data_IF_643079224697
#
_entry.id   IF_643079224697
#
_cell.length_a   1.000
_cell.length_b   1.000
_cell.length_c   1.000
_cell.angle_alpha   90.00
_cell.angle_beta   90.00
_cell.angle_gamma   90.00
#
_symmetry.space_group_name_H-M   'P 1'
#
loop_
_entity.id
_entity.type
_entity.pdbx_description
1 polymer ?
#
# COMPACT_ATOMS: atom_id res chain seq x y z
N UNK A 1 -4.48 25.14 -9.04
CA UNK A 1 -5.22 24.57 -10.01
C UNK A 1 -4.07 23.79 -11.30
N UNK A 2 -2.93 23.88 -11.24
CA UNK A 2 -1.77 23.42 -11.98
C UNK A 2 -1.55 21.93 -11.54
N UNK A 3 -2.08 21.61 -10.50
CA UNK A 3 -1.47 20.52 -10.34
C UNK A 3 -2.84 19.15 -10.06
N UNK A 4 -3.99 19.45 -10.55
CA UNK A 4 -5.33 18.43 -10.54
C UNK A 4 -4.98 18.11 -11.83
N UNK A 5 -4.61 19.00 -13.14
CA UNK A 5 -5.34 18.34 -14.42
C UNK A 5 -3.72 18.21 -15.36
N UNK A 6 -2.80 18.54 -14.67
CA UNK A 6 -1.94 17.95 -15.41
C UNK A 6 -0.47 16.46 -14.16
N UNK A 7 -0.08 15.80 -15.38
CA UNK A 7 0.33 14.38 -14.58
C UNK A 7 1.77 15.17 -13.89
N UNK A 8 2.00 14.48 -12.48
CA UNK A 8 3.29 14.17 -11.63
C UNK A 8 4.62 14.88 -12.78
N UNK A 9 4.96 14.18 -13.32
CA UNK A 9 5.49 14.32 -14.64
C UNK A 9 6.03 15.75 -15.17
N UNK A 10 4.89 16.08 -15.39
CA UNK A 10 5.06 17.10 -16.23
C UNK A 10 5.10 18.18 -15.52
N UNK A 11 4.06 17.89 -13.99
CA UNK A 11 4.29 19.33 -13.43
C UNK A 11 5.81 19.15 -12.70
N UNK A 12 6.93 18.43 -12.41
CA UNK A 12 7.87 18.35 -11.88
C UNK A 12 8.92 18.80 -13.53
N UNK A 13 8.96 18.16 -14.42
CA UNK A 13 9.82 18.72 -15.73
C UNK A 13 9.58 20.48 -15.97
N UNK A 14 8.53 21.05 -15.63
CA UNK A 14 8.26 22.23 -15.81
C UNK A 14 8.85 23.24 -14.91
N UNK A 15 9.20 22.70 -13.66
CA UNK A 15 10.10 23.24 -12.45
C UNK A 15 11.32 23.02 -12.09
N UNK A 16 11.60 21.81 -12.97
CA UNK A 16 13.03 21.37 -12.55
C UNK A 16 14.13 21.07 -14.08
N UNK A 17 14.76 22.20 -14.02
CA UNK A 17 15.88 21.61 -15.71
C UNK A 17 15.97 20.62 -15.05
N UNK A 18 16.67 20.26 -14.45
CA UNK A 18 17.57 19.33 -13.86
C UNK A 18 16.63 17.96 -14.40
N UNK A 19 17.02 16.86 -15.05
CA UNK A 19 16.35 15.84 -15.66
C UNK A 19 16.34 14.91 -13.92
N UNK A 20 17.30 14.81 -13.53
CA UNK A 20 17.38 14.02 -12.25
C UNK A 20 16.76 14.30 -10.89
N UNK A 21 16.31 16.20 -10.57
CA UNK A 21 15.84 16.14 -9.84
C UNK A 21 14.38 16.02 -9.99
N UNK A 22 13.77 15.76 -11.51
CA UNK A 22 12.55 15.81 -11.62
C UNK A 22 12.25 13.79 -11.73
N UNK A 23 13.18 13.47 -11.85
CA UNK A 23 12.94 12.08 -12.08
C UNK A 23 13.06 11.57 -10.02
N UNK A 24 13.98 12.22 -9.08
CA UNK A 24 13.51 12.01 -8.06
C UNK A 24 12.71 12.58 -7.36
N UNK A 25 11.60 13.35 -8.02
CA UNK A 25 10.45 13.84 -6.98
C UNK A 25 9.64 12.91 -7.91
N UNK A 26 9.77 12.53 -9.24
CA UNK A 26 8.63 11.82 -9.66
C UNK A 26 8.36 10.27 -9.03
N UNK A 27 9.62 10.19 -8.55
CA UNK A 27 9.55 8.77 -7.17
C UNK A 27 8.38 9.11 -6.41
N UNK A 28 7.48 10.00 -5.92
CA UNK A 28 6.74 10.14 -4.71
C UNK A 28 5.62 9.75 -4.93
N UNK A 29 4.90 9.32 -6.35
CA UNK A 29 4.10 8.87 -7.10
C UNK A 29 4.40 7.30 -7.04
N UNK A 30 5.51 6.32 -6.57
CA UNK A 30 5.06 4.88 -5.96
C UNK A 30 4.68 4.72 -4.50
N UNK A 31 5.13 6.31 -3.66
CA UNK A 31 3.76 5.74 -2.43
C UNK A 31 1.84 5.82 -2.60
N UNK A 32 2.03 6.08 -3.64
CA UNK A 32 0.45 5.33 -3.95
C UNK A 32 0.07 4.05 -5.09
N UNK A 33 1.64 3.57 -4.98
CA UNK A 33 1.72 2.30 -6.12
C UNK A 33 1.23 3.11 -7.13
N UNK A 34 1.46 4.14 -7.92
CA UNK A 34 1.39 4.97 -9.27
C UNK A 34 2.38 5.49 -10.20
N UNK A 35 2.12 5.34 -11.41
CA UNK A 35 3.30 6.36 -12.00
C UNK A 35 3.30 7.72 -12.30
N UNK A 36 4.60 7.89 -12.20
CA UNK A 36 4.04 9.34 -12.05
C UNK A 36 3.83 10.32 -13.78
N UNK A 37 4.26 9.59 -14.41
CA UNK A 37 3.53 9.63 -15.90
C UNK A 37 1.92 9.89 -15.77
N UNK A 38 1.07 9.47 -14.82
CA UNK A 38 -0.04 9.40 -15.08
C UNK A 38 -0.82 9.45 -13.92
N UNK A 39 -0.15 9.83 -12.77
CA UNK A 39 -0.25 10.25 -11.34
C UNK A 39 -0.46 11.75 -11.27
N UNK A 40 -1.88 12.57 -11.30
CA UNK A 40 -2.00 14.04 -10.84
C UNK A 40 -0.83 14.52 -10.33
N UNK A 41 -0.32 15.45 -10.45
CA UNK A 41 1.04 16.74 -10.24
C UNK A 41 0.54 16.65 -8.72
N UNK A 42 -0.98 17.05 -8.40
CA UNK A 42 -1.04 17.32 -7.01
C UNK A 42 -0.82 16.53 -5.99
N UNK A 43 -0.25 15.42 -6.33
CA UNK A 43 0.53 14.49 -5.20
C UNK A 43 1.80 14.58 -5.06
N UNK A 44 2.52 15.83 -5.20
CA UNK A 44 4.05 16.39 -5.07
C UNK A 44 3.53 17.15 -3.75
N UNK A 45 2.59 17.36 -3.19
CA UNK A 45 2.12 17.35 -1.95
C UNK A 45 2.89 16.38 -1.09
N UNK A 46 3.41 14.93 -1.45
CA UNK A 46 4.31 14.07 -0.87
C UNK A 46 5.45 14.17 -0.52
N UNK A 47 5.92 14.92 -1.49
CA UNK A 47 7.36 15.48 -1.69
C UNK A 47 7.05 16.98 -0.77
N UNK A 48 6.50 17.61 -0.37
CA UNK A 48 6.11 18.69 0.64
C UNK A 48 6.66 18.28 2.19
N UNK A 49 5.71 17.18 2.52
CA UNK A 49 5.68 16.65 3.73
C UNK A 49 6.99 15.93 3.96
N UNK A 50 7.66 15.33 3.08
CA UNK A 50 9.00 14.37 2.88
C UNK A 50 9.87 15.19 3.31
N UNK A 51 10.09 16.76 2.81
CA UNK A 51 11.24 17.41 2.74
C UNK A 51 11.00 18.47 3.81
N UNK A 52 9.74 19.35 4.15
CA UNK A 52 9.33 19.83 5.15
C UNK A 52 9.03 19.62 6.48
N UNK A 53 8.27 18.02 6.78
CA UNK A 53 7.76 17.86 7.74
C UNK A 53 9.07 16.85 8.42
N UNK A 54 9.59 15.83 7.59
CA UNK A 54 10.92 14.96 7.93
C UNK A 54 9.47 13.57 8.05
N UNK A 55 10.68 12.54 7.29
CA UNK A 55 10.03 11.10 8.04
C UNK A 55 10.60 10.78 9.68
N UNK A 56 9.75 10.24 10.79
CA UNK A 56 9.29 10.02 11.23
C UNK A 56 9.58 8.11 12.07
N UNK A 57 10.81 7.40 12.42
CA UNK A 57 11.15 6.46 12.47
C UNK A 57 10.87 6.04 14.07
N UNK A 58 9.82 5.18 14.34
CA UNK A 58 9.42 4.55 16.00
C UNK A 58 10.94 3.93 16.61
N UNK A 59 11.11 4.86 18.08
CA UNK A 59 11.92 4.13 18.89
C UNK A 59 11.77 2.76 18.60
N UNK A 60 12.51 1.49 18.35
CA UNK A 60 12.79 0.16 18.59
C UNK A 60 11.91 -0.04 17.27
N UNK A 61 12.16 0.61 15.93
CA UNK A 61 11.99 -0.10 15.23
C UNK A 61 9.74 0.21 14.16
N UNK A 62 10.27 -0.34 12.96
CA UNK A 62 8.80 -0.36 12.83
C UNK A 62 7.31 -1.29 13.35
N UNK A 63 8.15 -2.60 13.70
CA UNK A 63 7.21 -2.95 14.30
C UNK A 63 6.89 -2.62 16.33
N UNK A 64 7.00 -1.68 16.66
CA UNK A 64 6.48 -0.75 17.28
C UNK A 64 5.20 -0.27 17.92
N UNK A 65 5.28 0.52 15.97
CA UNK A 65 3.99 0.44 15.58
C UNK A 65 2.52 -0.95 15.87
N UNK A 66 2.59 -1.72 15.25
CA UNK A 66 2.09 -2.56 15.05
C UNK A 66 2.10 -3.37 17.09
N UNK A 67 3.36 -3.32 17.91
CA UNK A 67 3.13 -3.60 19.31
C UNK A 67 2.39 -2.67 20.26
N UNK A 68 2.23 -1.43 19.74
CA UNK A 68 1.52 0.15 20.71
C UNK A 68 0.09 -0.44 20.38
N UNK A 69 -0.41 -0.47 19.17
CA UNK A 69 -2.03 -0.71 18.54
C UNK A 69 -2.42 -2.13 19.02
N UNK A 70 -1.68 -3.11 18.95
CA UNK A 70 -2.20 -4.57 19.57
C UNK A 70 -1.94 -3.96 20.91
N UNK A 71 -1.50 -3.27 22.07
CA UNK A 71 -1.65 -3.26 23.26
C UNK A 71 -3.12 -2.21 23.60
N UNK A 72 -3.04 -1.52 22.84
CA UNK A 72 -4.39 -0.24 22.37
C UNK A 72 -5.76 -1.31 22.27
N UNK A 73 -5.49 -2.25 21.40
CA UNK A 73 -6.54 -2.97 21.21
C UNK A 73 -7.04 -3.56 22.38
N UNK A 74 -5.98 -4.25 22.95
CA UNK A 74 -6.25 -5.26 24.30
C UNK A 74 -6.88 -4.21 25.84
N UNK A 75 -6.49 -3.10 25.39
CA UNK A 75 -6.86 -2.39 26.72
C UNK A 75 -8.25 -1.73 26.51
N UNK A 76 -8.68 -1.65 24.79
CA UNK A 76 -10.16 -1.79 24.62
C UNK A 76 -11.22 -2.95 24.36
N UNK A 77 -10.80 -3.67 25.01
CA UNK A 77 -11.40 -5.20 24.93
C UNK A 77 -11.33 -5.86 24.02
N UNK A 78 -10.54 -5.73 22.74
CA UNK A 78 -10.48 -6.34 21.39
C UNK A 78 -10.18 -7.78 21.65
N UNK A 79 -10.65 -8.70 21.57
CA UNK A 79 -9.92 -10.17 20.94
C UNK A 79 -9.28 -10.69 19.91
N UNK A 80 -7.84 -11.33 20.05
CA UNK A 80 -7.26 -11.61 18.75
C UNK A 80 -7.09 -13.30 19.25
N UNK A 81 -7.70 -13.71 18.06
CA UNK A 81 -7.77 -15.46 17.65
C UNK A 81 -6.65 -15.37 16.67
N UNK A 82 -5.38 -15.47 16.80
CA UNK A 82 -4.74 -15.92 16.52
C UNK A 82 -3.86 -16.78 15.49
N UNK A 83 -2.97 -17.45 14.79
CA UNK A 83 -3.46 -18.81 13.79
C UNK A 83 -4.65 -19.55 13.25
N UNK A 84 -5.55 -18.68 13.41
CA UNK A 84 -7.18 -18.92 13.19
C UNK A 84 -7.29 -18.51 11.67
N UNK A 85 -7.42 -19.01 10.82
CA UNK A 85 -7.56 -18.61 9.41
C UNK A 85 -9.14 -18.47 9.30
N UNK A 86 -9.62 -17.70 8.74
CA UNK A 86 -10.77 -17.49 8.01
C UNK A 86 -10.95 -17.76 6.84
N UNK A 87 -12.02 -18.66 7.01
CA UNK A 87 -12.32 -19.39 5.33
C UNK A 87 -13.18 -18.73 4.59
N UNK A 88 -14.59 -18.63 5.11
CA UNK A 88 -15.78 -17.83 4.89
C UNK A 88 -16.32 -16.59 5.57
N UNK A 89 -17.03 -15.43 4.60
CA UNK A 89 -17.90 -14.82 5.13
C UNK A 89 -19.10 -15.41 5.08
N UNK A 90 -19.70 -15.52 6.14
CA UNK A 90 -21.34 -16.12 5.86
C UNK A 90 -21.68 -14.99 5.79
N UNK A 91 -22.93 -15.41 5.36
CA UNK A 91 -24.24 -14.41 4.80
C UNK A 91 -25.69 -14.84 4.28
N UNK A 92 -26.56 -14.46 4.48
CA UNK A 92 -28.18 -14.90 4.06
C UNK A 92 -28.81 -13.36 3.48
N UNK A 93 -29.04 -13.15 2.39
CA UNK A 93 -29.96 -12.52 1.79
C UNK A 93 -29.05 -11.29 1.80
N UNK A 94 -27.80 -11.21 1.50
CA UNK A 94 -27.19 -10.12 1.29
C UNK A 94 -26.39 -9.55 2.62
N UNK A 95 -26.79 -10.03 3.88
CA UNK A 95 -26.76 -9.36 5.15
C UNK A 95 -25.67 -10.42 5.61
N UNK A 96 -24.39 -9.76 6.45
CA UNK A 96 -23.08 -11.01 7.21
C UNK A 96 -23.84 -11.04 7.99
N UNK A 97 -24.22 -12.57 8.47
CA UNK A 97 -24.00 -13.21 9.52
C UNK A 97 -23.40 -13.64 10.62
N UNK A 98 -21.70 -14.23 9.84
CA UNK A 98 -20.50 -13.99 11.25
C UNK A 98 -19.14 -14.33 9.99
N UNK A 99 -18.75 -14.95 10.55
CA UNK A 99 -17.45 -16.13 9.64
C UNK A 99 -17.33 -17.42 10.09
N UNK A 100 -16.58 -18.19 9.44
CA UNK A 100 -16.05 -19.80 9.49
C UNK A 100 -14.90 -19.56 9.52
N UNK A 101 -13.98 -20.15 10.66
CA UNK A 101 -12.82 -19.80 10.85
C UNK A 101 -12.25 -21.30 10.26
N UNK A 102 -11.03 -21.91 9.79
CA UNK A 102 -10.47 -23.03 10.22
C UNK A 102 -10.37 -24.11 10.92
N UNK A 103 -11.28 -23.35 12.56
CA UNK A 103 -11.55 -24.18 14.05
C UNK A 103 -13.08 -24.11 14.31
N UNK A 104 -13.59 -22.44 13.81
CA UNK A 104 -15.31 -22.92 14.71
C UNK A 104 -16.02 -21.83 13.70
N UNK A 105 -16.77 -22.02 13.65
CA UNK A 105 -17.95 -20.66 13.09
C UNK A 105 -18.36 -19.25 14.28
N UNK A 106 -18.10 -18.30 14.28
CA UNK A 106 -18.45 -17.00 14.89
C UNK A 106 -19.49 -16.05 14.17
N UNK A 107 -20.78 -15.73 15.00
CA UNK A 107 -21.50 -14.70 14.84
C UNK A 107 -21.41 -13.57 15.41
N UNK A 108 -21.09 -12.78 13.97
CA UNK A 108 -21.46 -11.34 13.67
C UNK A 108 -22.08 -10.41 12.71
N UNK A 109 -22.28 -9.09 13.21
CA UNK A 109 -22.99 -8.25 12.41
C UNK A 109 -22.38 -7.54 11.08
N UNK A 110 -21.42 -7.54 11.60
CA UNK A 110 -20.05 -6.85 11.07
C UNK A 110 -18.76 -7.54 10.59
N UNK A 111 -17.98 -7.41 9.39
CA UNK A 111 -16.92 -7.88 9.18
C UNK A 111 -16.05 -7.13 7.86
N UNK A 112 -14.87 -6.44 9.21
CA UNK A 112 -13.84 -5.95 8.24
C UNK A 112 -13.22 -6.69 7.53
N UNK A 113 -12.90 -7.22 6.21
CA UNK A 113 -11.43 -7.79 5.86
C UNK A 113 -10.47 -6.63 5.39
N UNK A 114 -9.53 -6.75 6.08
CA UNK A 114 -8.07 -6.53 5.64
C UNK A 114 -7.62 -7.09 4.15
N UNK A 115 -7.82 -8.20 3.64
CA UNK A 115 -7.48 -9.07 2.69
C UNK A 115 -7.76 -8.14 1.46
N UNK A 116 -6.93 -7.93 0.35
CA UNK A 116 -6.88 -7.61 -1.20
C UNK A 116 -8.83 -7.90 -1.18
N UNK A 117 -9.33 -6.73 -1.84
CA UNK A 117 -10.84 -6.79 -2.42
C UNK A 117 -10.81 -7.61 -3.55
N UNK A 118 -10.03 -7.93 -3.79
CA UNK A 118 -10.32 -9.10 -4.99
C UNK A 118 -10.09 -10.85 -4.57
N UNK A 119 -9.39 -11.19 -3.29
CA UNK A 119 -9.47 -11.92 -2.57
C UNK A 119 -10.17 -12.43 -1.65
N UNK A 120 -10.78 -11.05 -0.91
CA UNK A 120 -12.31 -11.33 -0.21
C UNK A 120 -13.58 -11.88 -1.31
N UNK A 121 -13.46 -11.08 -2.37
CA UNK A 121 -14.45 -11.55 -2.96
C UNK A 121 -14.62 -12.94 -3.35
N UNK A 122 -13.63 -13.17 -4.27
CA UNK A 122 -12.88 -14.57 -4.69
C UNK A 122 -12.57 -15.55 -3.53
N UNK A 123 -12.21 -15.50 -2.51
CA UNK A 123 -12.02 -16.74 -1.77
C UNK A 123 -12.97 -16.38 -0.47
N UNK A 124 -13.36 -15.42 0.02
CA UNK A 124 -14.32 -15.54 0.74
C UNK A 124 -15.96 -14.87 1.37
N UNK A 125 -15.85 -14.30 0.64
CA UNK A 125 -17.51 -14.34 -0.05
C UNK A 125 -17.83 -14.86 -1.34
N UNK A 126 -18.39 -16.41 -0.60
CA UNK A 126 -18.92 -17.60 -2.14
C UNK A 126 -20.07 -16.99 -1.94
N UNK A 127 -20.38 -17.16 -3.22
CA UNK A 127 -22.27 -17.29 -3.62
C UNK A 127 -22.70 -15.80 -4.02
N UNK A 128 -21.78 -14.46 -3.55
CA UNK A 128 -22.23 -13.24 -3.52
C UNK A 128 -22.07 -12.96 -5.39
N UNK A 129 -22.74 -11.74 -5.35
CA UNK A 129 -22.76 -11.55 -6.97
C UNK A 129 -21.06 -10.03 -6.80
N UNK A 130 -19.90 -10.39 -7.50
CA UNK A 130 -18.50 -9.86 -7.93
C UNK A 130 -19.39 -8.55 -8.65
N UNK A 131 -18.71 -7.68 -7.61
CA UNK A 131 -18.89 -6.13 -8.03
C UNK A 131 -17.86 -6.02 -9.06
N UNK A 132 -18.24 -6.62 -10.41
CA UNK A 132 -17.37 -6.56 -11.61
C UNK A 132 -16.72 -4.91 -12.23
N UNK A 133 -17.42 -3.99 -11.75
CA UNK A 133 -16.63 -2.92 -12.12
C UNK A 133 -15.47 -2.62 -10.66
N UNK A 134 -15.95 -3.01 -10.30
CA UNK A 134 -14.32 -2.75 -8.98
C UNK A 134 -13.13 -3.81 -9.07
N UNK A 135 -13.42 -5.15 -9.24
CA UNK A 135 -12.55 -5.93 -9.62
C UNK A 135 -11.49 -6.06 -11.03
N UNK A 136 -11.99 -5.23 -11.80
CA UNK A 136 -11.37 -4.94 -13.14
C UNK A 136 -10.68 -3.46 -13.14
N UNK A 137 -10.69 -2.58 -12.34
CA UNK A 137 -9.89 -1.40 -11.69
C UNK A 137 -8.47 -1.60 -12.03
N UNK A 138 -7.70 -0.84 -12.64
CA UNK A 138 -6.52 -1.35 -12.67
C UNK A 138 -5.81 -1.31 -11.16
N UNK A 139 -4.64 -2.29 -10.67
CA UNK A 139 -4.22 -2.28 -9.93
C UNK A 139 -3.49 -1.32 -9.42
N UNK A 140 -2.42 -1.38 -7.99
CA UNK A 140 -1.15 -0.64 -7.25
C UNK A 140 -0.09 -1.65 -8.09
N UNK A 141 1.08 -0.54 -8.24
CA UNK A 141 2.30 -1.49 -8.67
C UNK A 141 2.20 -2.72 -7.56
N UNK A 142 3.25 -3.53 -7.74
CA UNK A 142 3.49 -4.51 -6.77
C UNK A 142 5.12 -4.00 -6.54
N UNK A 143 5.42 -4.75 -4.96
CA UNK A 143 7.01 -5.09 -5.23
C UNK A 143 7.22 -6.28 -4.64
N UNK A 144 8.79 -6.85 -4.85
CA UNK A 144 9.36 -7.83 -3.50
C UNK A 144 10.03 -7.22 -2.45
N UNK A 145 10.14 -7.83 -1.70
CA UNK A 145 10.88 -7.29 -0.23
C UNK A 145 11.91 -8.60 0.22
N UNK A 146 13.01 -8.30 -0.08
CA UNK A 146 13.84 -9.32 0.56
C UNK A 146 14.42 -8.55 2.08
N UNK A 147 14.09 -9.23 2.98
CA UNK A 147 14.88 -9.10 4.09
C UNK A 147 16.08 -9.78 4.64
N UNK A 148 17.24 -8.89 4.24
CA UNK A 148 18.57 -9.62 4.47
C UNK A 148 19.02 -9.18 5.96
N UNK A 149 19.45 -10.31 6.28
CA UNK A 149 20.64 -10.27 7.60
C UNK A 149 22.05 -10.39 7.49
N UNK A 150 22.75 -9.39 7.02
CA UNK A 150 23.74 -9.36 6.78
C UNK A 150 24.76 -8.91 8.08
N UNK A 151 25.95 -10.04 8.29
CA UNK A 151 27.16 -10.11 8.80
C UNK A 151 27.94 -8.92 8.85
N UNK A 152 28.25 -7.75 8.03
CA UNK A 152 29.22 -7.07 7.73
C UNK A 152 28.45 -5.89 7.80
N UNK A 153 28.19 -3.86 8.20
CA UNK A 153 27.78 -3.08 7.73
C UNK A 153 28.84 -2.75 6.42
N UNK A 154 27.60 -1.46 5.84
CA UNK A 154 28.15 -0.83 4.49
C UNK A 154 27.97 0.61 5.25
N UNK A 155 29.03 0.90 5.07
CA UNK A 155 29.36 2.78 5.71
C UNK A 155 28.80 3.31 5.05
N UNK A 156 29.00 3.01 2.75
CA UNK A 156 28.47 3.70 1.99
C UNK A 156 26.96 3.73 1.37
N UNK A 157 26.43 3.09 2.92
CA UNK A 157 25.00 2.94 2.62
C UNK A 157 24.00 3.46 3.81
N UNK A 158 23.47 4.58 3.54
CA UNK A 158 22.37 5.45 4.65
C UNK A 158 21.41 4.63 5.17
N UNK A 159 20.56 5.36 5.96
CA UNK A 159 19.04 4.50 6.02
C UNK A 159 18.30 4.02 4.77
N UNK A 160 18.32 4.86 4.01
CA UNK A 160 17.66 4.96 3.27
C UNK A 160 17.98 4.83 1.88
N UNK A 161 18.36 4.27 0.78
CA UNK A 161 19.55 4.37 -0.53
C UNK A 161 18.40 4.02 -1.74
N UNK A 162 17.97 4.77 -2.74
CA UNK A 162 17.30 4.45 -3.64
C UNK A 162 18.22 4.52 -4.88
N UNK A 163 18.04 2.88 -5.63
CA UNK A 163 18.87 3.22 -7.33
C UNK A 163 17.87 2.88 -7.82
N UNK A 164 17.97 4.20 -9.19
CA UNK A 164 16.91 4.58 -10.26
C UNK A 164 17.31 3.93 -11.65
N UNK A 165 16.43 3.30 -11.99
CA UNK A 165 16.47 2.61 -13.72
C UNK A 165 17.24 3.44 -14.80
N UNK A 166 18.12 3.77 -15.29
CA UNK A 166 18.44 4.25 -16.21
C UNK A 166 17.55 4.96 -17.09
N UNK A 167 16.22 4.05 -17.83
CA UNK A 167 15.20 4.54 -18.35
C UNK A 167 14.39 4.24 -17.31
N UNK A 168 13.69 5.39 -16.20
CA UNK A 168 12.69 5.05 -15.85
C UNK A 168 11.29 5.54 -15.97
N UNK A 169 11.28 5.46 -17.62
CA UNK A 169 9.79 5.81 -17.91
C UNK A 169 9.54 3.88 -18.15
N UNK A 170 10.98 3.57 -18.99
CA UNK A 170 10.46 2.28 -19.82
C UNK A 170 10.28 1.73 -18.33
N UNK A 171 10.95 1.57 -16.86
CA UNK A 171 10.70 1.18 -15.95
C UNK A 171 9.07 1.00 -15.68
N UNK A 172 8.44 1.49 -15.54
CA UNK A 172 6.90 2.36 -15.14
C UNK A 172 6.03 2.10 -16.57
N UNK A 173 6.41 1.87 -17.70
CA UNK A 173 5.94 1.22 -18.86
C UNK A 173 5.73 -0.28 -18.39
N UNK A 174 6.94 -0.80 -18.20
CA UNK A 174 7.10 -2.41 -18.01
C UNK A 174 6.26 -2.60 -16.65
N UNK A 175 5.88 -1.85 -15.91
CA UNK A 175 5.28 -2.19 -14.41
C UNK A 175 3.82 -2.20 -14.45
N UNK A 176 2.88 -1.20 -15.76
CA UNK A 176 1.76 -1.00 -15.71
C UNK A 176 1.21 -1.96 -17.20
N UNK A 177 1.90 -2.51 -18.02
CA UNK A 177 1.50 -3.04 -19.38
C UNK A 177 1.57 -3.97 -19.58
N UNK A 178 1.17 -5.22 -17.93
CA UNK A 178 1.10 -6.51 -18.29
C UNK A 178 -0.30 -6.74 -17.71
#
# INVERSE_FOLDING_TARGET
YYGMVRTMNAVNQSRFKNPKTAQLLNRMATYNGSSPYRTPGLLNIISHLEFNEGPAMPIGGMVQISKTLHQLCLELGVQFHLNERVEEILHTQNKVTGIRTSQKSVECDIVVSNMDVHFTYERLLKGLHEPKKILRQEKSSSAIVFYWGMKESFQELGVHNIFFAADYKAEFEAIFTT
#
